data_IF_518321857967
#
_entry.id   IF_518321857967
#
_cell.length_a   1.000
_cell.length_b   1.000
_cell.length_c   1.000
_cell.angle_alpha   90.00
_cell.angle_beta   90.00
_cell.angle_gamma   90.00
#
_symmetry.space_group_name_H-M   'P 1'
#
loop_
_entity.id
_entity.type
_entity.pdbx_description
1 polymer ?
#
# COMPACT_ATOMS: atom_id res chain seq x y z
N UNK A 1 24.68 -20.41 9.96
CA UNK A 1 24.52 -19.45 8.74
C UNK A 1 24.06 -20.19 7.50
N UNK A 2 23.48 -19.94 7.04
CA UNK A 2 22.96 -20.53 5.65
C UNK A 2 23.29 -19.13 4.66
N UNK A 3 24.10 -19.28 3.19
CA UNK A 3 24.44 -18.19 2.83
C UNK A 3 23.03 -17.73 2.17
N UNK A 4 23.77 -15.97 1.84
CA UNK A 4 22.64 -15.05 1.30
C UNK A 4 21.72 -15.26 0.14
N UNK A 5 20.69 -15.68 0.28
CA UNK A 5 19.68 -16.14 -1.25
C UNK A 5 19.47 -13.98 -1.74
N UNK A 6 20.55 -14.17 -2.91
CA UNK A 6 20.77 -13.33 -3.68
C UNK A 6 19.16 -12.79 -4.50
N UNK A 7 18.42 -11.92 -4.37
CA UNK A 7 17.65 -11.53 -4.68
C UNK A 7 17.96 -10.34 -6.28
N UNK A 8 16.86 -10.09 -7.05
CA UNK A 8 16.83 -9.28 -8.11
C UNK A 8 15.31 -8.54 -8.39
N UNK A 9 15.01 -7.38 -8.04
CA UNK A 9 13.75 -6.64 -8.36
C UNK A 9 13.90 -5.52 -9.13
N UNK A 10 13.15 -5.62 -10.10
CA UNK A 10 13.01 -4.83 -11.36
C UNK A 10 11.91 -4.13 -11.19
N UNK A 11 11.70 -2.93 -11.41
CA UNK A 11 10.25 -2.39 -10.92
C UNK A 11 9.88 -1.54 -12.23
N UNK A 12 9.06 -1.31 -12.82
CA UNK A 12 8.57 -0.63 -13.82
C UNK A 12 7.58 0.16 -13.33
N UNK A 13 7.24 1.49 -13.87
CA UNK A 13 6.39 2.41 -13.97
C UNK A 13 6.06 3.21 -15.09
N UNK A 14 5.30 2.90 -15.45
CA UNK A 14 4.06 3.68 -16.70
C UNK A 14 2.92 4.88 -16.61
N UNK A 15 3.18 5.93 -16.75
CA UNK A 15 2.71 6.97 -16.46
C UNK A 15 1.67 6.84 -17.91
N UNK A 16 0.38 6.73 -17.77
CA UNK A 16 -0.60 7.48 -18.92
C UNK A 16 -0.27 8.69 -19.44
N UNK A 17 -0.49 9.31 -20.76
CA UNK A 17 -0.38 10.91 -20.66
C UNK A 17 -1.66 11.61 -20.56
N UNK A 18 -2.71 10.87 -20.63
CA UNK A 18 -4.20 11.04 -21.00
C UNK A 18 -4.94 10.67 -20.10
N UNK A 19 -4.51 9.98 -18.67
CA UNK A 19 -5.17 9.27 -17.68
C UNK A 19 -4.47 9.51 -16.76
N UNK A 20 -5.73 9.93 -15.71
CA UNK A 20 -5.07 9.83 -13.93
C UNK A 20 -4.31 8.74 -13.57
N UNK A 21 -3.81 7.82 -14.00
CA UNK A 21 -3.67 6.37 -13.57
C UNK A 21 -2.01 6.02 -14.03
N UNK A 22 -1.47 5.66 -13.37
CA UNK A 22 -0.14 4.88 -13.21
C UNK A 22 -0.35 3.06 -12.97
N UNK A 23 0.57 2.60 -14.01
CA UNK A 23 1.17 0.89 -13.97
C UNK A 23 2.29 0.83 -13.65
N UNK A 24 2.09 -0.15 -12.29
CA UNK A 24 3.60 -0.41 -11.79
C UNK A 24 3.59 -2.14 -12.23
N UNK A 25 4.67 -2.35 -12.27
CA UNK A 25 4.87 -3.82 -12.41
C UNK A 25 6.33 -4.20 -11.52
N UNK A 26 6.49 -5.19 -10.74
CA UNK A 26 7.28 -5.56 -10.24
C UNK A 26 7.42 -7.46 -10.39
N UNK A 27 8.87 -7.13 -10.97
CA UNK A 27 9.28 -8.57 -11.22
C UNK A 27 10.60 -8.86 -10.60
N UNK A 28 10.19 -10.09 -9.17
CA UNK A 28 11.46 -10.07 -8.64
C UNK A 28 11.93 -11.75 -8.86
N UNK A 29 13.42 -12.21 -9.16
CA UNK A 29 14.16 -13.19 -9.54
C UNK A 29 15.39 -13.40 -8.10
N UNK A 30 14.85 -14.65 -7.11
CA UNK A 30 16.03 -15.16 -6.70
C UNK A 30 16.32 -15.85 -7.16
N UNK A 31 18.14 -15.95 -6.45
CA UNK A 31 19.42 -17.22 -7.21
C UNK A 31 18.70 -18.58 -6.66
N UNK A 32 17.84 -18.72 -6.30
CA UNK A 32 17.27 -20.68 -5.78
C UNK A 32 15.48 -20.15 -5.69
N UNK A 33 15.13 -21.53 -4.89
CA UNK A 33 14.04 -21.47 -4.39
C UNK A 33 13.46 -20.71 -3.26
N UNK A 34 12.36 -20.28 -3.27
CA UNK A 34 11.76 -19.04 -1.96
C UNK A 34 12.39 -20.26 -0.43
N UNK A 35 12.67 -19.84 0.42
CA UNK A 35 12.65 -20.03 1.67
C UNK A 35 11.03 -19.88 2.25
N UNK A 36 10.84 -21.36 2.83
CA UNK A 36 9.83 -20.95 3.50
C UNK A 36 9.24 -19.67 4.07
N UNK A 37 7.96 -19.25 3.91
CA UNK A 37 7.14 -17.55 4.89
C UNK A 37 7.78 -16.50 4.63
N UNK A 38 8.72 -16.75 3.62
CA UNK A 38 8.72 -15.02 2.76
C UNK A 38 7.57 -14.45 2.31
N UNK A 39 7.19 -12.41 2.24
CA UNK A 39 6.78 -11.83 2.09
C UNK A 39 7.30 -10.84 0.93
N UNK A 40 6.46 -10.58 -0.10
CA UNK A 40 6.92 -9.37 -0.47
C UNK A 40 6.08 -8.43 -0.34
N UNK A 41 5.89 -7.27 0.04
CA UNK A 41 5.51 -6.06 0.26
C UNK A 41 5.84 -4.47 -0.28
N UNK A 42 5.19 -3.67 -0.91
CA UNK A 42 5.24 -2.70 -1.05
C UNK A 42 4.53 -1.50 -0.36
N UNK A 43 5.30 -0.57 0.24
CA UNK A 43 5.18 0.43 0.72
C UNK A 43 4.45 1.96 -0.29
N UNK A 44 2.86 2.13 0.00
CA UNK A 44 2.37 3.31 -0.68
C UNK A 44 2.49 4.38 0.74
N UNK A 45 2.99 5.89 0.60
CA UNK A 45 2.84 7.11 1.25
C UNK A 45 1.92 8.06 1.00
N UNK A 46 1.08 8.18 1.24
CA UNK A 46 0.01 9.14 0.82
C UNK A 46 -0.24 10.06 1.77
N UNK A 47 0.70 11.50 1.81
CA UNK A 47 0.44 12.57 2.44
C UNK A 47 -0.59 13.35 2.41
N UNK A 48 -2.09 12.50 3.07
CA UNK A 48 -3.25 13.80 2.86
C UNK A 48 -3.22 14.02 4.64
N UNK A 49 -3.15 15.96 5.30
CA UNK A 49 -3.52 16.28 6.15
C UNK A 49 -4.96 15.50 6.57
N UNK A 50 -4.72 15.42 7.94
CA UNK A 50 -5.95 15.11 9.10
C UNK A 50 -5.94 13.43 8.40
N UNK A 51 -5.61 12.78 9.29
CA UNK A 51 -6.41 11.51 9.74
C UNK A 51 -8.01 11.27 10.79
N UNK A 52 -8.29 12.07 11.16
CA UNK A 52 -9.21 12.20 12.10
C UNK A 52 -10.64 12.57 11.26
N UNK A 53 -10.55 13.03 10.13
CA UNK A 53 -11.84 13.98 9.30
C UNK A 53 -12.66 12.45 8.88
N UNK A 54 -14.03 13.00 9.13
CA UNK A 54 -15.15 11.86 8.48
C UNK A 54 -15.00 11.65 7.33
N UNK A 55 -15.03 12.70 6.56
CA UNK A 55 -14.53 13.18 5.17
C UNK A 55 -13.24 12.38 4.51
N UNK A 56 -12.74 11.88 5.47
CA UNK A 56 -11.43 11.11 4.93
C UNK A 56 -10.88 9.57 5.46
N UNK A 57 -11.33 9.29 4.26
CA UNK A 57 -11.55 7.31 5.22
C UNK A 57 -10.99 6.17 3.90
N UNK A 58 -10.46 5.34 4.56
CA UNK A 58 -10.59 4.06 3.19
C UNK A 58 -11.51 3.23 3.09
N UNK A 59 -11.64 2.67 1.57
CA UNK A 59 -12.20 2.40 0.95
C UNK A 59 -12.26 1.05 0.12
N UNK A 60 -12.56 -0.03 0.00
CA UNK A 60 -12.30 -1.13 -1.07
C UNK A 60 -13.83 -1.30 -1.46
N UNK A 61 -13.36 -1.39 -3.28
CA UNK A 61 -15.08 -1.98 -4.16
C UNK A 61 -15.20 -3.61 -3.91
N UNK A 62 -14.00 -4.10 -3.09
CA UNK A 62 -13.87 -5.80 -3.69
C UNK A 62 -15.11 -6.28 -1.70
N UNK A 63 -15.38 -4.71 -1.10
CA UNK A 63 -16.06 -5.47 0.02
C UNK A 63 -16.19 -4.30 0.72
N UNK A 64 -16.89 -3.84 1.81
CA UNK A 64 -17.03 -2.37 2.87
C UNK A 64 -16.61 -3.10 4.38
N UNK A 65 -15.57 -1.82 3.91
CA UNK A 65 -14.08 -1.75 4.93
C UNK A 65 -15.14 -1.00 6.47
N UNK A 66 -16.44 -0.72 6.45
CA UNK A 66 -16.60 0.18 7.31
C UNK A 66 -16.42 1.43 7.25
N UNK A 67 -15.74 1.70 6.21
CA UNK A 67 -15.10 3.58 6.24
C UNK A 67 -14.11 4.12 7.13
N UNK A 68 -13.37 3.44 7.58
CA UNK A 68 -11.98 3.39 8.59
C UNK A 68 -11.70 4.71 8.47
N UNK A 69 -10.94 5.57 9.36
CA UNK A 69 -10.68 6.90 8.74
C UNK A 69 -9.13 6.39 8.79
N UNK A 70 -8.22 7.72 7.94
CA UNK A 70 -6.86 7.65 7.72
C UNK A 70 -5.77 7.14 8.79
N UNK A 71 -6.40 7.98 10.06
CA UNK A 71 -5.83 7.84 10.94
C UNK A 71 -5.39 6.57 11.87
N UNK A 72 -6.55 5.57 11.33
CA UNK A 72 -6.56 4.30 12.23
C UNK A 72 -5.44 3.38 11.56
N UNK A 73 -5.05 2.07 12.79
CA UNK A 73 -4.97 0.93 11.86
C UNK A 73 -5.26 -0.25 12.16
N UNK A 74 -5.04 -1.05 10.96
CA UNK A 74 -6.08 -2.08 10.41
C UNK A 74 -5.15 -2.82 9.39
N UNK A 75 -5.39 -4.18 9.81
CA UNK A 75 -4.70 -5.06 8.72
C UNK A 75 -6.33 -6.00 7.92
N UNK A 76 -6.50 -5.45 6.45
CA UNK A 76 -7.25 -6.21 5.77
C UNK A 76 -6.50 -7.52 4.86
N UNK A 77 -7.58 -8.77 5.07
CA UNK A 77 -7.08 -9.98 4.09
C UNK A 77 -7.80 -9.94 2.46
N UNK A 78 -7.14 -10.29 2.08
CA UNK A 78 -7.71 -10.87 0.44
C UNK A 78 -8.52 -9.55 -0.25
N UNK A 79 -7.62 -8.89 -0.58
CA UNK A 79 -8.11 -7.26 -1.05
C UNK A 79 -7.22 -7.40 -2.33
N UNK A 80 -8.21 -7.21 -3.08
CA UNK A 80 -7.48 -6.82 -5.25
C UNK A 80 -7.55 -5.30 -5.00
N UNK A 81 -8.28 -4.19 -4.00
CA UNK A 81 -8.38 -3.11 -4.46
C UNK A 81 -8.28 -2.26 -2.74
N UNK A 82 -7.97 -1.41 -2.81
CA UNK A 82 -7.54 -0.47 -1.42
C UNK A 82 -7.45 0.91 -2.34
N UNK A 83 -8.72 2.19 -1.50
CA UNK A 83 -8.61 3.55 -1.92
C UNK A 83 -8.57 3.80 -0.42
N UNK A 84 -7.71 5.29 -0.62
CA UNK A 84 -7.71 6.45 -0.09
C UNK A 84 -8.66 7.41 -0.32
N UNK A 85 -9.49 8.01 0.41
CA UNK A 85 -10.43 9.28 -0.22
C UNK A 85 -10.43 10.42 0.71
N UNK A 86 -10.39 11.49 0.52
CA UNK A 86 -10.56 12.82 1.16
C UNK A 86 -11.15 13.53 0.36
N UNK A 87 -12.35 13.84 1.41
CA UNK A 87 -13.28 14.39 0.86
C UNK A 87 -13.37 15.68 0.48
N UNK A 88 -12.41 16.43 1.28
CA UNK A 88 -12.01 18.14 1.09
C UNK A 88 -11.47 18.67 0.04
N UNK A 89 -10.51 17.89 -0.58
CA UNK A 89 -10.16 17.65 -1.69
C UNK A 89 -10.45 16.92 -3.30
N UNK A 90 -12.16 16.39 -2.76
CA UNK A 90 -12.51 15.80 -3.84
C UNK A 90 -11.43 15.07 -4.92
N UNK A 91 -10.54 14.30 -3.89
CA UNK A 91 -9.69 13.20 -4.27
C UNK A 91 -9.60 11.55 -3.81
N UNK A 92 -9.86 10.72 -5.26
CA UNK A 92 -9.90 8.78 -4.81
C UNK A 92 -8.29 8.94 -5.07
N UNK A 93 -7.47 8.14 -4.49
CA UNK A 93 -6.68 7.69 -4.72
C UNK A 93 -6.65 5.87 -4.88
N UNK A 94 -6.66 5.51 -5.85
CA UNK A 94 -6.96 3.72 -5.43
C UNK A 94 -5.89 2.86 -6.05
N UNK A 95 -5.69 1.64 -5.57
CA UNK A 95 -4.96 0.87 -5.84
C UNK A 95 -5.57 -0.69 -6.27
N UNK A 96 -5.41 -1.17 -7.55
CA UNK A 96 -5.78 -2.43 -7.76
C UNK A 96 -4.52 -3.49 -8.15
N UNK A 97 -4.93 -4.45 -7.32
CA UNK A 97 -3.75 -5.44 -7.38
C UNK A 97 -3.86 -6.61 -8.81
N UNK A 98 -2.88 -7.06 -9.36
CA UNK A 98 -3.86 -8.54 -10.47
C UNK A 98 -3.97 -9.66 -9.33
N UNK A 99 -3.33 -9.71 -7.83
CA UNK A 99 -3.65 -10.47 -7.08
C UNK A 99 -3.98 -9.86 -5.60
N UNK A 100 -4.93 -10.63 -4.85
CA UNK A 100 -5.38 -10.40 -3.69
C UNK A 100 -4.33 -9.72 -2.92
N UNK A 101 -4.27 -9.09 -2.03
CA UNK A 101 -3.32 -9.01 -1.22
C UNK A 101 -3.68 -8.93 0.64
N UNK A 102 -2.58 -9.14 1.60
CA UNK A 102 -2.81 -8.90 2.99
C UNK A 102 -2.72 -7.31 2.96
N UNK A 103 -3.72 -5.96 3.09
CA UNK A 103 -3.07 -5.05 3.35
C UNK A 103 -3.38 -4.07 4.43
N UNK A 104 -1.52 -4.11 4.71
CA UNK A 104 -1.88 -3.12 6.40
C UNK A 104 -1.81 -1.00 6.26
N UNK A 105 -2.74 -0.93 6.67
CA UNK A 105 -2.83 0.53 6.57
C UNK A 105 -2.02 1.39 8.50
N UNK A 106 -1.81 2.03 8.40
CA UNK A 106 -1.57 2.99 9.60
C UNK A 106 -1.12 4.26 9.15
N UNK A 107 -1.34 5.39 10.30
CA UNK A 107 -0.90 6.79 10.49
C UNK A 107 0.60 6.62 9.93
N UNK A 108 0.49 7.70 9.05
CA UNK A 108 2.27 8.25 9.60
C UNK A 108 2.15 10.10 9.97
N UNK A 109 2.60 9.78 11.64
CA UNK A 109 2.47 10.67 12.72
C UNK A 109 4.06 10.86 13.10
N UNK A 110 4.09 12.44 13.26
CA UNK A 110 5.52 13.32 14.15
C UNK A 110 5.25 13.26 15.44
N UNK A 111 6.39 12.98 16.22
CA UNK A 111 6.39 13.46 17.58
C UNK A 111 7.06 14.73 17.74
N UNK A 112 6.82 15.67 18.00
CA UNK A 112 7.51 16.86 18.13
C UNK A 112 7.23 17.36 19.70
N UNK A 113 8.29 17.47 20.40
CA UNK A 113 8.15 18.28 22.22
C UNK A 113 8.02 20.25 21.82
N UNK A 114 7.10 20.40 22.10
CA UNK A 114 6.77 22.10 22.63
C UNK A 114 6.73 22.34 23.96
N UNK A 115 6.42 23.36 24.55
CA UNK A 115 6.53 23.84 25.72
C UNK A 115 5.13 22.91 26.51
N UNK A 116 4.14 22.75 25.97
CA UNK A 116 2.84 22.33 26.28
C UNK A 116 3.43 20.66 26.41
N UNK A 117 3.89 19.99 26.00
CA UNK A 117 4.42 18.56 26.34
C UNK A 117 4.86 17.88 24.81
N UNK A 118 4.66 16.81 24.72
CA UNK A 118 4.67 16.30 23.67
C UNK A 118 3.06 16.17 22.28
N UNK A 119 3.76 16.74 21.53
CA UNK A 119 2.62 16.94 20.21
C UNK A 119 2.60 15.99 19.31
N UNK A 120 1.56 14.96 19.33
CA UNK A 120 0.97 14.48 17.67
C UNK A 120 0.68 15.14 16.52
N UNK A 121 1.39 14.97 15.42
CA UNK A 121 1.19 15.45 14.37
C UNK A 121 1.08 14.90 13.19
N UNK A 122 -0.56 14.04 12.63
CA UNK A 122 -0.58 13.48 11.63
C UNK A 122 0.27 13.89 10.08
N UNK A 123 1.08 13.16 9.39
CA UNK A 123 1.80 13.51 8.53
C UNK A 123 0.67 12.93 7.10
N UNK A 124 0.17 11.82 7.21
CA UNK A 124 -0.53 11.11 6.35
C UNK A 124 -0.44 9.19 6.63
N UNK A 125 -1.02 8.95 5.61
CA UNK A 125 -1.47 7.57 5.65
C UNK A 125 -0.59 6.45 4.97
N UNK A 126 0.04 5.09 5.77
CA UNK A 126 0.68 4.45 4.78
C UNK A 126 -0.17 3.00 4.53
N UNK A 127 -0.23 2.36 3.04
CA UNK A 127 -0.81 1.15 2.80
C UNK A 127 0.39 0.36 2.75
N UNK A 128 0.81 -0.55 3.30
CA UNK A 128 1.74 -1.87 2.69
C UNK A 128 0.34 -3.25 2.36
N UNK A 129 0.63 -3.26 1.43
CA UNK A 129 -0.22 -4.58 0.66
C UNK A 129 1.21 -5.32 0.66
N UNK A 130 0.64 -6.70 0.69
CA UNK A 130 1.57 -7.92 1.04
C UNK A 130 1.36 -9.40 0.61
N UNK A 131 2.11 -9.73 -0.13
CA UNK A 131 1.92 -11.26 -0.45
C UNK A 131 2.94 -12.45 -0.32
N UNK A 132 2.12 -13.66 -0.14
CA UNK A 132 3.89 -14.89 0.07
C UNK A 132 4.42 -14.97 -0.87
N UNK A 133 5.39 -14.89 -0.96
CA UNK A 133 6.20 -15.72 -1.84
C UNK A 133 6.34 -17.45 -1.23
N UNK A 134 5.81 -18.05 -2.46
CA UNK A 134 5.16 -19.71 -2.31
C UNK A 134 6.47 -20.35 -2.52
N UNK A 135 7.47 -21.38 -2.11
CA UNK A 135 7.75 -22.26 -2.36
C UNK A 135 7.89 -22.98 -3.65
N UNK A 136 8.44 -23.59 -4.99
CA UNK A 136 7.84 -24.04 -5.81
C UNK A 136 7.53 -23.02 -7.05
N UNK A 137 7.73 -22.08 -7.05
CA UNK A 137 7.83 -20.74 -7.78
C UNK A 137 9.02 -20.23 -8.63
N UNK A 138 9.78 -21.19 -8.37
CA UNK A 138 11.55 -21.25 -8.92
C UNK A 138 12.12 -20.14 -8.80
N UNK A 139 11.84 -19.76 -7.33
CA UNK A 139 11.96 -18.05 -7.14
C UNK A 139 11.82 -17.05 -8.21
N UNK A 140 10.59 -17.17 -8.59
CA UNK A 140 9.95 -15.65 -9.40
C UNK A 140 8.47 -15.23 -8.71
N UNK A 141 8.52 -14.04 -8.98
CA UNK A 141 7.42 -13.42 -8.48
C UNK A 141 6.89 -11.92 -9.34
N UNK A 142 6.14 -12.32 -9.99
CA UNK A 142 5.33 -11.19 -10.70
C UNK A 142 4.44 -10.25 -9.75
N UNK A 143 3.96 -8.83 -9.80
CA UNK A 143 3.05 -8.11 -9.45
C UNK A 143 2.60 -7.06 -10.22
N UNK A 144 1.52 -6.57 -10.54
CA UNK A 144 0.95 -6.05 -11.33
C UNK A 144 -0.11 -4.61 -10.37
N UNK A 145 0.22 -3.34 -10.41
CA UNK A 145 -0.33 -2.75 -9.72
C UNK A 145 -1.08 -1.68 -10.50
N UNK A 146 -2.31 -1.42 -10.37
CA UNK A 146 -2.88 -0.61 -10.91
C UNK A 146 -2.85 1.03 -10.09
N UNK A 147 -2.80 2.35 -10.15
CA UNK A 147 -2.80 3.46 -9.08
C UNK A 147 -4.08 4.24 -10.19
N UNK A 148 -5.10 4.92 -9.68
CA UNK A 148 -5.69 5.29 -10.11
C UNK A 148 -6.04 6.78 -9.02
N UNK A 149 -6.39 7.98 -9.98
CA UNK A 149 -6.55 8.82 -9.41
C UNK A 149 -8.06 10.13 -9.69
N UNK A 150 -8.78 9.79 -8.99
CA UNK A 150 -10.16 10.20 -9.52
C UNK A 150 -10.67 11.40 -9.10
N UNK A 151 -11.74 11.99 -9.48
CA UNK A 151 -12.43 13.22 -8.37
C UNK A 151 -13.84 12.51 -7.81
N UNK A 152 -14.02 12.58 -6.36
CA UNK A 152 -14.77 12.27 -5.90
C UNK A 152 -16.58 13.47 -5.46
#
# INVERSE_FOLDING_TARGET
GGEPLPVKVRKRVVLAPDASRAEIRYDIEAGGEWPGSLWFGVEFAVNLLTGSADDRHYLSDDRDLGRPLLGTRGCDEDLAHIAVVDGWQRLRCGWRFDRPARVFRFPLDTVSQSEGGQERVHQGCVLVPCWPLAPGDGGRFTLDVRMTFDEV
#
